data_IF_392806568627
#
_entry.id   IF_392806568627
#
_cell.length_a   1.000
_cell.length_b   1.000
_cell.length_c   1.000
_cell.angle_alpha   90.00
_cell.angle_beta   90.00
_cell.angle_gamma   90.00
#
_symmetry.space_group_name_H-M   'P 1'
#
loop_
_entity.id
_entity.type
_entity.pdbx_description
1 polymer ?
#
# COMPACT_ATOMS: atom_id res chain seq x y z
N UNK A 1 17.14 -44.92 36.83
CA UNK A 1 17.55 -44.16 35.59
C UNK A 1 16.76 -43.74 34.29
N UNK A 2 15.90 -43.78 34.25
CA UNK A 2 14.68 -43.24 33.74
C UNK A 2 13.67 -41.76 34.24
N UNK A 3 13.43 -41.73 35.24
CA UNK A 3 12.86 -40.12 35.20
C UNK A 3 13.50 -38.96 34.77
N UNK A 4 14.69 -39.38 35.23
CA UNK A 4 16.02 -37.67 34.87
C UNK A 4 16.23 -37.30 33.18
N UNK A 5 15.85 -38.57 32.38
CA UNK A 5 16.03 -37.42 30.91
C UNK A 5 14.88 -37.74 30.44
N UNK A 6 13.37 -37.61 31.09
CA UNK A 6 12.28 -37.65 30.64
C UNK A 6 12.15 -35.70 31.16
N UNK A 7 12.63 -35.59 32.56
CA UNK A 7 12.62 -33.87 32.98
C UNK A 7 13.22 -33.47 32.24
N UNK A 8 14.82 -33.63 31.53
CA UNK A 8 15.79 -33.01 30.51
C UNK A 8 14.79 -32.49 29.18
N UNK A 9 14.36 -33.93 28.64
CA UNK A 9 14.07 -33.30 27.21
C UNK A 9 12.60 -32.51 27.74
N UNK A 10 11.58 -32.35 28.94
CA UNK A 10 10.52 -31.41 28.72
C UNK A 10 11.20 -30.13 29.37
N UNK A 11 12.37 -30.09 29.98
CA UNK A 11 13.35 -28.94 30.30
C UNK A 11 13.55 -28.26 29.24
N UNK A 12 14.40 -29.13 27.94
CA UNK A 12 14.75 -28.48 26.62
C UNK A 12 13.66 -28.20 25.52
N UNK A 13 12.64 -28.58 25.65
CA UNK A 13 11.20 -28.32 24.89
C UNK A 13 10.51 -27.30 24.91
N UNK A 14 10.64 -26.82 26.85
CA UNK A 14 10.13 -25.78 27.41
C UNK A 14 11.66 -24.51 26.49
N UNK A 15 12.63 -24.76 26.90
CA UNK A 15 13.54 -23.83 26.00
C UNK A 15 13.54 -23.11 24.90
N UNK A 16 12.77 -23.80 24.12
CA UNK A 16 12.86 -23.63 22.56
C UNK A 16 11.35 -23.50 22.21
N UNK A 17 10.58 -22.42 23.18
CA UNK A 17 9.75 -21.50 23.27
C UNK A 17 10.08 -20.39 24.12
N UNK A 18 11.22 -20.19 23.84
CA UNK A 18 11.85 -18.38 24.26
C UNK A 18 11.00 -17.59 23.20
N UNK A 19 9.56 -16.94 23.12
CA UNK A 19 9.58 -15.41 22.56
C UNK A 19 10.81 -14.74 23.19
N UNK A 20 11.49 -14.10 22.26
CA UNK A 20 12.17 -13.52 22.62
C UNK A 20 11.50 -12.07 22.37
N UNK A 21 11.51 -11.04 23.92
CA UNK A 21 10.89 -9.70 23.22
C UNK A 21 12.03 -8.66 23.08
N UNK A 22 11.24 -8.36 21.42
CA UNK A 22 12.11 -7.74 20.80
C UNK A 22 11.56 -6.16 21.01
N UNK A 23 13.06 -5.52 21.39
CA UNK A 23 12.51 -3.88 21.54
C UNK A 23 12.16 -3.11 20.10
N UNK A 24 10.95 -2.68 19.71
CA UNK A 24 10.88 -1.81 18.09
C UNK A 24 10.54 -0.34 18.82
N UNK A 25 11.49 0.33 18.13
CA UNK A 25 11.37 2.08 18.33
C UNK A 25 10.64 2.19 16.98
N UNK A 26 9.29 2.74 17.55
CA UNK A 26 8.42 3.30 15.71
C UNK A 26 8.91 4.77 16.25
N UNK A 27 8.77 5.49 15.11
CA UNK A 27 9.11 6.86 14.80
C UNK A 27 8.24 7.30 14.06
N UNK A 28 7.59 8.17 14.96
CA UNK A 28 6.02 9.08 13.88
C UNK A 28 6.20 10.58 14.17
N UNK A 29 6.16 11.12 13.11
CA UNK A 29 6.26 12.62 12.57
C UNK A 29 5.27 13.22 13.41
N UNK A 30 3.88 12.76 13.69
CA UNK A 30 3.05 13.65 14.65
C UNK A 30 2.11 12.61 15.55
N UNK A 31 1.47 12.91 16.34
CA UNK A 31 0.54 12.16 16.93
C UNK A 31 -0.86 12.59 15.93
N UNK A 32 -1.65 10.99 15.37
CA UNK A 32 -2.89 11.73 14.77
C UNK A 32 -3.30 10.15 15.28
N UNK A 33 -4.69 10.09 14.59
CA UNK A 33 -5.75 8.65 14.65
C UNK A 33 -4.69 7.79 13.98
N UNK A 34 -4.29 8.01 12.51
CA UNK A 34 -3.68 6.79 12.25
C UNK A 34 -2.08 6.54 12.25
N UNK A 35 -1.38 7.41 13.36
CA UNK A 35 -0.48 6.64 14.06
C UNK A 35 -0.53 6.40 15.22
N UNK A 36 -1.50 6.65 15.65
CA UNK A 36 -2.32 5.84 17.36
C UNK A 36 -2.37 4.29 16.77
N UNK A 37 -3.62 4.34 15.68
CA UNK A 37 -3.96 3.16 15.51
C UNK A 37 -3.08 2.05 14.58
N UNK A 38 -2.54 2.29 14.19
CA UNK A 38 -1.20 1.49 13.68
C UNK A 38 -0.75 0.58 14.93
N UNK A 39 0.39 1.69 16.14
CA UNK A 39 0.98 1.60 17.16
C UNK A 39 0.07 0.33 17.86
N UNK A 40 -1.34 1.28 18.46
CA UNK A 40 -2.23 -0.27 18.61
C UNK A 40 -2.24 -1.08 18.18
N UNK A 41 -2.22 -1.33 17.17
CA UNK A 41 -2.53 -2.53 16.52
C UNK A 41 -1.76 -3.53 16.27
N UNK A 42 -0.18 -3.05 16.25
CA UNK A 42 1.17 -3.39 16.48
C UNK A 42 1.52 -4.04 17.48
N UNK A 43 1.01 -3.08 19.03
CA UNK A 43 1.56 -3.80 20.40
C UNK A 43 0.24 -5.12 20.53
N UNK A 44 -0.58 -5.04 19.89
CA UNK A 44 -1.79 -6.12 20.00
C UNK A 44 -1.59 -7.26 19.41
N UNK A 45 -0.59 -7.60 17.71
CA UNK A 45 0.03 -7.79 17.49
C UNK A 45 1.19 -9.02 17.92
N UNK A 46 1.92 -8.24 18.70
CA UNK A 46 3.10 -8.12 19.43
C UNK A 46 3.04 -7.98 21.05
N UNK A 47 2.47 -8.48 21.53
CA UNK A 47 2.26 -8.42 22.70
C UNK A 47 3.39 -8.29 23.44
N UNK A 48 4.36 -9.42 23.51
CA UNK A 48 5.85 -9.90 24.14
C UNK A 48 6.67 -8.57 24.08
N UNK A 49 6.22 -7.86 22.90
CA UNK A 49 7.63 -7.14 22.67
C UNK A 49 7.34 -5.71 23.12
N UNK A 50 8.58 -4.99 23.49
CA UNK A 50 8.18 -3.40 23.99
C UNK A 50 8.70 -2.44 22.89
N UNK A 51 7.60 -1.55 22.68
CA UNK A 51 7.37 -0.74 21.65
C UNK A 51 7.90 0.62 22.03
N UNK A 52 8.75 1.04 22.03
CA UNK A 52 9.40 2.45 22.48
C UNK A 52 8.67 3.25 21.25
N UNK A 53 8.14 4.23 21.26
CA UNK A 53 7.22 5.52 20.61
C UNK A 53 8.02 6.86 20.68
N UNK A 54 8.55 7.06 19.84
CA UNK A 54 9.35 8.01 19.34
C UNK A 54 8.62 9.55 18.76
N UNK A 55 8.47 10.83 19.14
CA UNK A 55 8.21 11.63 18.48
C UNK A 55 9.38 12.39 17.17
N UNK A 56 9.29 12.58 15.98
CA UNK A 56 10.19 13.35 15.37
C UNK A 56 10.61 14.60 15.94
N UNK A 57 12.28 14.63 15.84
CA UNK A 57 12.81 15.94 16.44
C UNK A 57 12.99 15.78 17.83
N UNK A 58 12.71 14.32 18.72
CA UNK A 58 13.13 13.74 20.05
C UNK A 58 14.50 13.20 19.84
N UNK A 59 15.32 13.32 20.79
CA UNK A 59 16.67 12.46 20.97
C UNK A 59 16.67 10.94 20.79
N UNK A 60 17.15 10.95 20.00
CA UNK A 60 17.68 9.12 19.34
C UNK A 60 17.57 8.29 20.46
N UNK A 61 16.92 7.30 20.71
CA UNK A 61 16.83 6.42 21.59
C UNK A 61 17.38 5.27 20.85
N UNK A 62 18.55 4.77 20.83
CA UNK A 62 19.12 3.75 20.13
C UNK A 62 18.74 2.46 20.78
N UNK A 63 17.93 2.33 21.54
CA UNK A 63 17.81 0.84 22.44
C UNK A 63 16.49 -0.34 21.53
N UNK A 64 16.03 0.07 20.19
CA UNK A 64 15.82 -0.74 19.45
C UNK A 64 16.27 -1.75 18.64
N UNK A 65 15.77 -3.17 18.74
CA UNK A 65 16.79 -3.78 17.85
C UNK A 65 16.47 -4.00 16.15
N UNK A 66 14.91 -3.19 15.84
CA UNK A 66 14.15 -2.49 14.50
C UNK A 66 13.73 -1.06 14.94
N UNK A 67 13.54 -0.36 13.97
CA UNK A 67 13.18 1.03 13.86
C UNK A 67 11.66 0.50 12.87
N UNK A 68 11.24 1.30 12.99
CA UNK A 68 9.75 1.36 12.34
C UNK A 68 9.61 2.73 12.18
N UNK A 69 9.56 3.55 10.83
CA UNK A 69 9.78 4.88 10.43
C UNK A 69 8.41 4.94 10.05
N UNK A 70 7.19 5.57 10.16
CA UNK A 70 6.22 6.10 9.79
C UNK A 70 6.43 7.71 8.58
N UNK A 71 5.89 7.25 7.71
CA UNK A 71 6.13 8.32 6.50
C UNK A 71 7.02 9.20 5.78
N UNK A 72 7.82 9.81 5.13
CA UNK A 72 9.01 9.81 4.16
C UNK A 72 9.34 10.82 5.37
N UNK A 73 8.74 11.59 6.02
CA UNK A 73 9.58 12.63 7.34
C UNK A 73 10.89 11.87 8.03
N UNK A 74 9.85 10.91 8.70
CA UNK A 74 10.81 9.92 9.52
C UNK A 74 11.56 9.10 8.91
N UNK A 75 11.40 8.51 7.70
CA UNK A 75 12.26 7.60 6.89
C UNK A 75 13.56 8.73 6.36
N UNK A 76 12.95 10.09 6.22
CA UNK A 76 14.49 11.10 5.39
C UNK A 76 15.40 10.97 6.97
N UNK A 77 14.60 11.50 8.62
CA UNK A 77 15.55 11.16 9.07
C UNK A 77 16.24 10.07 9.49
N UNK A 78 15.81 9.46 9.33
CA UNK A 78 16.49 7.85 9.85
C UNK A 78 17.61 7.70 8.73
N UNK A 79 17.32 8.12 7.32
CA UNK A 79 18.66 7.82 6.69
C UNK A 79 19.71 9.13 6.42
N UNK A 80 19.51 10.08 7.69
CA UNK A 80 20.55 11.01 8.24
C UNK A 80 21.63 10.74 9.28
N UNK A 81 21.03 9.29 9.96
CA UNK A 81 21.61 8.84 11.23
C UNK A 81 22.45 8.02 10.45
N UNK A 82 23.50 7.48 11.68
CA UNK A 82 24.94 7.22 11.10
C UNK A 82 25.01 5.74 11.67
N UNK A 83 23.78 5.21 12.45
CA UNK A 83 24.04 4.00 12.73
C UNK A 83 22.64 2.88 11.67
N UNK A 84 23.28 1.73 11.61
CA UNK A 84 22.66 0.86 10.48
C UNK A 84 21.57 -0.03 11.57
N UNK A 85 20.66 0.55 12.26
CA UNK A 85 19.78 -0.75 12.93
C UNK A 85 19.09 -0.61 11.47
N UNK A 86 18.60 -2.23 11.62
CA UNK A 86 17.08 -2.62 10.51
C UNK A 86 16.07 -2.04 10.67
N UNK A 87 15.53 -1.45 9.29
CA UNK A 87 14.48 -0.36 9.21
C UNK A 87 13.45 -0.81 8.61
N UNK A 88 11.99 -0.74 9.01
CA UNK A 88 10.96 -0.92 8.15
C UNK A 88 10.14 0.51 8.13
N UNK A 89 10.71 0.79 6.69
CA UNK A 89 9.89 2.22 6.61
C UNK A 89 8.31 2.16 6.05
N UNK A 90 7.08 2.55 6.94
CA UNK A 90 5.85 2.41 6.77
C UNK A 90 5.19 3.89 6.18
N UNK A 91 3.82 3.53 5.31
CA UNK A 91 3.53 4.65 4.83
C UNK A 91 4.34 5.93 3.87
N UNK A 92 5.15 4.96 3.13
CA UNK A 92 5.48 5.50 1.74
C UNK A 92 4.74 5.01 0.44
N UNK A 93 4.29 5.91 0.25
CA UNK A 93 3.71 5.93 -1.29
C UNK A 93 4.84 5.98 -2.88
N UNK A 94 4.25 4.77 -3.68
CA UNK A 94 5.32 4.74 -4.59
C UNK A 94 6.01 5.66 -5.41
N UNK A 95 4.77 6.66 -5.56
CA UNK A 95 5.35 8.14 -5.92
C UNK A 95 6.62 9.05 -5.55
N UNK A 96 6.73 8.42 -4.09
CA UNK A 96 8.01 9.05 -3.16
C UNK A 96 8.99 8.63 -3.55
N UNK A 97 9.02 7.35 -4.66
CA UNK A 97 10.02 6.44 -4.80
C UNK A 97 10.56 7.20 -6.18
N UNK A 98 12.20 6.46 -6.41
CA UNK A 98 12.63 6.99 -7.95
C UNK A 98 12.00 5.59 -8.82
N UNK A 99 13.16 5.96 -9.61
CA UNK A 99 12.70 4.68 -10.94
C UNK A 99 13.37 3.49 -10.61
N UNK A 100 14.19 3.51 -9.75
CA UNK A 100 14.80 2.25 -9.13
C UNK A 100 14.32 2.44 -7.27
N UNK A 101 13.47 1.57 -7.37
CA UNK A 101 12.72 2.26 -6.29
C UNK A 101 13.57 0.90 -4.91
N UNK A 102 14.05 -0.37 -5.07
CA UNK A 102 14.69 -0.88 -4.45
C UNK A 102 16.51 -1.05 -4.35
N UNK A 103 17.01 -0.24 -5.53
CA UNK A 103 18.31 -0.12 -5.37
C UNK A 103 19.01 1.00 -4.67
N UNK A 104 17.89 1.91 -4.87
CA UNK A 104 18.13 3.48 -4.50
C UNK A 104 17.90 3.26 -2.71
N UNK A 105 17.96 1.93 -1.96
CA UNK A 105 17.84 2.00 -0.60
C UNK A 105 18.94 1.65 0.18
N UNK A 106 19.55 2.08 0.92
CA UNK A 106 20.31 1.73 2.07
C UNK A 106 20.23 0.10 2.46
N UNK A 107 20.95 -0.85 2.70
CA UNK A 107 20.47 -2.36 2.80
C UNK A 107 20.16 -2.54 4.44
N UNK A 108 19.85 -1.70 4.85
CA UNK A 108 18.95 -1.58 6.33
C UNK A 108 18.23 -1.26 6.33
N UNK A 109 17.30 -1.17 4.70
CA UNK A 109 15.84 -0.21 4.95
C UNK A 109 15.24 -1.38 3.94
N UNK A 110 14.14 -1.16 5.04
CA UNK A 110 12.88 -2.08 3.58
C UNK A 110 11.65 -1.19 3.58
N UNK A 111 11.27 -0.97 2.96
CA UNK A 111 9.87 -0.49 2.35
C UNK A 111 8.77 -0.99 2.50
N UNK A 112 7.94 -0.77 3.14
CA UNK A 112 6.31 -1.32 3.13
C UNK A 112 5.33 -0.14 2.40
N UNK A 113 5.12 -0.44 1.53
CA UNK A 113 4.52 0.75 0.79
C UNK A 113 2.83 1.12 0.74
N UNK A 114 2.50 2.24 1.08
CA UNK A 114 0.78 2.60 1.52
C UNK A 114 0.20 2.60 0.24
N UNK A 115 0.89 2.79 -1.12
CA UNK A 115 -0.11 2.53 -2.57
C UNK A 115 -0.79 1.41 -2.54
N UNK A 116 -1.63 1.51 -3.20
CA UNK A 116 -2.62 0.19 -3.65
C UNK A 116 -1.73 -0.61 -4.89
N UNK A 117 -1.62 -1.94 -4.68
CA UNK A 117 -1.14 -2.67 -5.43
C UNK A 117 -1.67 -2.58 -7.15
N UNK A 118 -0.86 -2.32 -7.78
CA UNK A 118 -1.40 -2.57 -9.12
C UNK A 118 -2.34 -3.36 -9.82
N UNK A 119 -1.92 -4.50 -9.62
CA UNK A 119 -2.64 -5.81 -10.02
C UNK A 119 -4.09 -6.20 -9.38
N UNK A 120 -3.90 -5.55 -8.38
CA UNK A 120 -5.30 -5.23 -7.07
C UNK A 120 -6.05 -4.30 -7.87
N UNK A 121 -5.70 -2.97 -7.83
CA UNK A 121 -6.35 -1.94 -8.45
C UNK A 121 -7.06 -2.35 -9.81
N UNK A 122 -6.61 -3.42 -10.76
CA UNK A 122 -6.62 -3.71 -11.83
C UNK A 122 -7.82 -5.16 -11.62
N UNK A 123 -7.54 -6.11 -10.45
CA UNK A 123 -8.82 -6.85 -10.67
C UNK A 123 -10.24 -6.34 -10.12
N UNK A 124 -9.57 -5.49 -9.50
CA UNK A 124 -11.07 -4.79 -8.55
C UNK A 124 -11.86 -4.77 -9.76
N UNK A 125 -11.33 -3.77 -10.41
CA UNK A 125 -12.03 -3.20 -11.92
C UNK A 125 -12.61 -3.99 -12.35
N UNK A 126 -11.94 -5.19 -12.78
CA UNK A 126 -12.36 -6.15 -13.39
C UNK A 126 -13.67 -7.10 -12.84
N UNK A 127 -13.45 -6.99 -11.56
CA UNK A 127 -15.11 -7.99 -10.71
C UNK A 127 -16.15 -6.59 -10.07
N UNK A 128 -15.59 -5.49 -10.31
CA UNK A 128 -16.87 -4.64 -10.34
C UNK A 128 -17.53 -4.20 -12.01
N UNK A 129 -16.39 -4.28 -12.64
CA UNK A 129 -16.97 -3.31 -14.39
C UNK A 129 -17.15 -4.90 -15.24
N UNK A 130 -18.26 -5.39 -15.46
CA UNK A 130 -18.47 -6.35 -16.33
C UNK A 130 -17.71 -6.04 -17.50
N UNK A 131 -17.83 -7.46 -17.61
CA UNK A 131 -16.48 -7.29 -19.53
C UNK A 131 -15.52 -6.17 -19.72
N UNK A 132 -15.25 -6.02 -18.39
CA UNK A 132 -13.76 -5.06 -18.56
C UNK A 132 -12.43 -5.71 -19.36
N UNK A 133 -12.29 -5.21 -20.61
CA UNK A 133 -11.05 -6.00 -21.44
C UNK A 133 -10.22 -4.94 -21.62
N UNK A 134 -10.04 -3.04 -21.12
CA UNK A 134 -9.30 -2.21 -21.06
C UNK A 134 -9.53 -1.14 -20.35
N UNK A 135 -8.27 -0.67 -19.21
CA UNK A 135 -8.02 0.27 -18.44
C UNK A 135 -7.18 1.54 -19.12
N UNK A 136 -7.55 2.42 -18.63
CA UNK A 136 -7.31 3.36 -19.00
C UNK A 136 -6.08 4.29 -17.79
N UNK A 137 -5.23 5.09 -17.84
CA UNK A 137 -4.26 5.27 -16.80
C UNK A 137 -3.78 6.84 -17.55
N UNK A 138 -3.68 7.85 -16.95
CA UNK A 138 -3.34 9.24 -16.67
C UNK A 138 -1.82 9.20 -15.30
N UNK A 139 -1.05 10.00 -16.21
CA UNK A 139 0.62 10.16 -15.20
C UNK A 139 1.12 11.28 -15.56
N UNK A 140 1.68 11.77 -14.43
CA UNK A 140 2.61 13.07 -15.26
C UNK A 140 3.72 12.52 -15.82
N UNK A 141 4.83 12.93 -16.34
CA UNK A 141 6.29 13.50 -16.24
C UNK A 141 6.94 12.22 -15.20
N UNK A 142 7.27 12.67 -14.40
CA UNK A 142 7.38 12.73 -12.61
C UNK A 142 7.01 10.87 -12.67
N UNK A 143 5.87 10.89 -13.01
CA UNK A 143 5.64 8.98 -12.85
C UNK A 143 5.35 8.26 -13.81
N UNK A 144 5.72 8.82 -14.88
CA UNK A 144 6.00 7.97 -16.57
C UNK A 144 7.19 6.64 -15.74
N UNK A 145 8.14 6.77 -15.08
CA UNK A 145 8.94 5.70 -14.45
C UNK A 145 7.95 4.10 -14.13
N UNK A 146 6.80 4.46 -13.38
CA UNK A 146 5.95 3.55 -13.04
C UNK A 146 4.69 2.81 -14.01
N UNK A 147 5.25 3.44 -15.26
CA UNK A 147 4.20 2.48 -16.45
C UNK A 147 4.88 1.22 -17.24
N UNK A 148 5.97 0.81 -16.72
CA UNK A 148 6.09 -0.68 -17.14
C UNK A 148 5.44 -1.29 -16.46
N UNK A 149 5.54 -1.25 -14.94
CA UNK A 149 4.60 -2.17 -14.01
C UNK A 149 3.41 -2.11 -13.99
N UNK A 150 2.61 -0.84 -14.07
CA UNK A 150 1.08 -0.87 -14.54
C UNK A 150 0.87 -1.81 -15.70
N UNK A 151 1.72 -2.00 -16.71
CA UNK A 151 1.35 -2.71 -18.44
C UNK A 151 2.02 -4.01 -18.05
N UNK A 152 3.19 -4.40 -16.93
CA UNK A 152 3.08 -5.83 -16.40
C UNK A 152 1.68 -6.28 -15.79
N UNK A 153 0.97 -5.63 -14.71
CA UNK A 153 -0.17 -5.87 -14.44
C UNK A 153 -1.36 -5.89 -15.15
N UNK A 154 -1.34 -4.93 -15.96
CA UNK A 154 -2.80 -5.49 -16.88
C UNK A 154 -2.21 -6.28 -17.93
N UNK A 155 -1.39 -6.32 -18.36
CA UNK A 155 -0.92 -8.20 -18.94
C UNK A 155 -1.31 -9.21 -18.55
N UNK A 156 -0.98 -9.47 -16.66
CA UNK A 156 -1.48 -10.39 -16.05
C UNK A 156 -2.77 -10.62 -15.81
N UNK A 157 -3.59 -9.73 -15.97
CA UNK A 157 -4.84 -9.43 -15.79
C UNK A 157 -5.33 -9.68 -17.54
N UNK A 158 -5.00 -9.81 -18.56
CA UNK A 158 -5.75 -9.80 -19.64
C UNK A 158 -6.13 -8.48 -20.38
N UNK A 159 -5.17 -7.16 -19.57
CA UNK A 159 -6.43 -6.06 -20.14
C UNK A 159 -5.58 -5.40 -20.67
N UNK A 160 -5.94 -4.72 -21.90
CA UNK A 160 -5.48 -3.46 -22.34
C UNK A 160 -5.21 -2.04 -21.82
N UNK A 161 -3.52 -1.79 -22.03
CA UNK A 161 -3.61 -0.43 -21.21
C UNK A 161 -3.19 0.52 -21.54
N UNK A 162 -4.06 1.69 -21.90
CA UNK A 162 -4.15 3.06 -22.51
C UNK A 162 -4.04 4.25 -21.51
N UNK A 163 -2.57 4.39 -21.36
CA UNK A 163 -1.55 5.12 -20.86
C UNK A 163 -1.84 6.54 -21.38
N UNK A 164 -1.42 8.03 -20.87
CA UNK A 164 -1.33 9.25 -21.37
C UNK A 164 -0.67 9.90 -20.79
N UNK A 165 0.51 10.65 -20.89
CA UNK A 165 1.04 11.74 -19.86
C UNK A 165 0.77 12.90 -20.13
N UNK A 166 0.08 13.45 -18.99
CA UNK A 166 -0.24 14.76 -18.55
C UNK A 166 1.05 15.67 -18.35
N UNK A 167 1.00 16.60 -19.21
CA UNK A 167 2.22 17.79 -19.00
C UNK A 167 1.82 19.00 -18.64
N UNK A 168 0.58 19.08 -18.50
CA UNK A 168 -0.23 20.66 -18.12
C UNK A 168 -1.56 20.38 -17.50
N UNK A 169 -2.41 21.14 -16.33
CA UNK A 169 -3.60 21.34 -16.46
C UNK A 169 -4.90 21.73 -17.75
N UNK A 170 -4.06 22.63 -18.33
CA UNK A 170 -4.91 22.75 -19.81
C UNK A 170 -5.09 21.43 -20.56
N UNK A 171 -4.33 20.42 -20.30
CA UNK A 171 -4.29 19.32 -21.24
C UNK A 171 -4.76 17.59 -20.62
N UNK A 172 -4.92 17.97 -19.19
CA UNK A 172 -5.61 17.26 -18.17
C UNK A 172 -7.03 16.40 -19.38
N UNK A 173 -7.73 17.41 -19.84
CA UNK A 173 -9.25 16.88 -19.96
C UNK A 173 -9.44 16.52 -21.28
N UNK A 174 -8.25 17.00 -22.36
CA UNK A 174 -8.23 16.20 -23.56
C UNK A 174 -7.10 15.05 -23.12
N UNK A 175 -6.17 14.68 -22.48
CA UNK A 175 -5.29 13.75 -22.36
C UNK A 175 -7.11 12.70 -22.18
N UNK A 176 -7.50 13.13 -20.66
CA UNK A 176 -8.67 12.23 -20.28
C UNK A 176 -9.75 11.63 -21.49
N UNK A 177 -10.56 12.47 -22.47
CA UNK A 177 -10.73 12.10 -22.85
C UNK A 177 -10.20 11.50 -23.95
N UNK A 178 -8.90 11.60 -24.39
CA UNK A 178 -8.39 9.96 -25.42
C UNK A 178 -8.22 9.14 -24.68
N UNK A 179 -8.02 9.15 -23.34
CA UNK A 179 -7.87 7.77 -22.72
C UNK A 179 -9.18 7.01 -22.59
N UNK A 180 -10.15 7.42 -22.01
CA UNK A 180 -11.29 7.07 -22.04
C UNK A 180 -12.31 6.59 -23.33
N UNK A 181 -11.98 7.50 -24.31
CA UNK A 181 -12.54 6.54 -25.48
C UNK A 181 -12.09 5.56 -25.90
N UNK A 182 -10.67 5.24 -25.77
CA UNK A 182 -10.24 3.75 -25.46
C UNK A 182 -10.14 2.96 -24.41
N UNK A 183 -10.63 3.23 -23.12
CA UNK A 183 -11.05 2.44 -22.09
C UNK A 183 -12.30 2.45 -21.67
N UNK A 184 -12.30 1.36 -20.81
CA UNK A 184 -13.66 0.99 -19.89
C UNK A 184 -13.68 1.60 -18.61
N UNK A 185 -12.69 1.90 -18.03
CA UNK A 185 -12.16 2.42 -16.96
C UNK A 185 -11.21 3.49 -16.68
N UNK A 186 -11.03 4.21 -15.48
CA UNK A 186 -9.83 5.36 -15.15
C UNK A 186 -9.08 4.47 -13.83
N UNK A 187 -8.38 4.22 -14.42
CA UNK A 187 -7.44 3.84 -12.86
C UNK A 187 -6.56 4.96 -12.36
N UNK A 188 -6.76 5.35 -10.94
CA UNK A 188 -5.86 6.46 -10.21
C UNK A 188 -4.45 6.07 -9.73
N UNK A 189 -3.53 7.18 -10.31
CA UNK A 189 -2.57 6.57 -9.22
C UNK A 189 -1.85 7.79 -8.30
N UNK A 190 -1.32 7.61 -7.27
CA UNK A 190 -0.52 8.58 -6.37
C UNK A 190 0.36 9.23 -7.96
N UNK A 191 -0.81 10.08 -7.95
CA UNK A 191 -0.02 10.98 -8.88
C UNK A 191 -0.51 12.53 -8.10
N UNK A 192 -0.04 13.47 -7.20
CA UNK A 192 -0.66 14.59 -6.74
C UNK A 192 -0.22 15.92 -8.19
N UNK A 193 0.32 15.59 -8.88
CA UNK A 193 0.09 16.56 -10.09
C UNK A 193 -1.39 16.32 -10.98
N UNK A 194 -1.49 14.81 -11.15
CA UNK A 194 -2.62 14.92 -11.99
C UNK A 194 -4.21 14.39 -10.92
N UNK A 195 -4.45 13.96 -9.72
CA UNK A 195 -5.46 13.58 -8.79
C UNK A 195 -4.68 14.39 -7.52
N UNK A 196 -5.19 15.77 -7.72
CA UNK A 196 -5.12 16.46 -6.50
C UNK A 196 -6.42 17.19 -6.40
N UNK A 197 -6.74 17.82 -5.69
CA UNK A 197 -8.10 18.62 -4.76
C UNK A 197 -8.68 19.22 -6.31
N UNK A 198 -7.69 20.09 -6.73
CA UNK A 198 -7.89 20.96 -8.20
C UNK A 198 -8.73 20.25 -9.33
N UNK A 199 -8.06 19.02 -9.51
CA UNK A 199 -8.14 17.55 -10.53
C UNK A 199 -9.19 17.42 -10.63
N UNK A 200 -9.73 16.94 -9.00
CA UNK A 200 -10.40 15.44 -9.02
C UNK A 200 -11.76 15.64 -9.49
N UNK A 201 -12.61 16.71 -9.26
CA UNK A 201 -14.08 17.26 -10.12
C UNK A 201 -14.02 17.23 -11.21
N UNK A 202 -13.05 17.64 -11.79
CA UNK A 202 -12.71 17.76 -13.31
C UNK A 202 -12.37 16.02 -14.01
N UNK A 203 -12.03 15.31 -13.48
CA UNK A 203 -11.65 14.21 -13.77
C UNK A 203 -12.90 13.03 -13.63
N UNK A 204 -13.52 13.32 -12.92
CA UNK A 204 -14.84 12.25 -12.38
C UNK A 204 -16.09 12.85 -13.30
N UNK A 205 -16.39 13.95 -13.51
CA UNK A 205 -17.13 14.82 -14.32
C UNK A 205 -17.12 14.21 -15.60
N UNK A 206 -15.74 14.06 -16.27
CA UNK A 206 -15.51 14.32 -16.94
C UNK A 206 -15.35 12.40 -17.80
N UNK A 207 -15.24 11.78 -16.86
CA UNK A 207 -15.21 10.16 -16.22
C UNK A 207 -16.96 10.03 -16.68
N UNK A 208 -17.83 10.44 -15.76
CA UNK A 208 -18.99 9.79 -15.84
C UNK A 208 -19.67 10.76 -16.97
N UNK A 209 -19.61 11.53 -17.66
CA UNK A 209 -19.92 12.07 -18.80
C UNK A 209 -20.08 10.82 -20.01
N UNK A 210 -18.78 10.12 -19.81
CA UNK A 210 -18.77 9.54 -20.93
C UNK A 210 -18.99 7.55 -19.94
N UNK A 211 -19.76 7.60 -18.89
CA UNK A 211 -20.28 6.17 -18.30
C UNK A 211 -18.72 5.80 -17.98
N UNK A 212 -17.85 6.09 -17.37
CA UNK A 212 -16.39 5.61 -17.21
C UNK A 212 -16.50 5.61 -15.14
N UNK A 213 -16.12 4.87 -14.94
CA UNK A 213 -15.78 4.57 -13.62
C UNK A 213 -14.18 5.23 -13.32
N UNK A 214 -13.98 6.28 -12.07
CA UNK A 214 -12.40 5.95 -11.50
C UNK A 214 -12.29 5.14 -10.39
N UNK A 215 -11.45 3.96 -10.68
CA UNK A 215 -10.92 3.34 -9.35
C UNK A 215 -9.84 4.34 -8.95
N UNK A 216 -9.93 4.60 -7.74
CA UNK A 216 -9.03 5.60 -7.16
C UNK A 216 -7.98 5.00 -6.53
N UNK A 217 -6.85 6.39 -6.33
CA UNK A 217 -5.68 5.94 -6.10
C UNK A 217 -5.51 5.45 -4.65
N UNK A 218 -6.35 5.51 -3.83
CA UNK A 218 -6.44 6.26 -2.15
C UNK A 218 -8.06 5.79 -1.81
N UNK A 219 -8.07 5.41 -0.67
CA UNK A 219 -9.27 5.38 0.32
C UNK A 219 -9.94 6.82 0.87
N UNK A 220 -9.15 8.33 0.66
CA UNK A 220 -9.53 9.46 0.56
C UNK A 220 -10.40 10.09 -0.46
N UNK A 221 -10.16 8.89 -1.85
CA UNK A 221 -11.12 9.28 -2.97
C UNK A 221 -12.48 8.64 -3.61
N UNK A 222 -12.68 8.00 -2.08
CA UNK A 222 -14.10 7.15 -2.18
C UNK A 222 -15.02 8.24 -1.94
N UNK A 223 -14.75 8.99 -0.89
CA UNK A 223 -15.72 10.40 -0.78
C UNK A 223 -15.97 11.06 -1.33
N UNK A 224 -14.95 11.28 -2.56
CA UNK A 224 -14.68 12.57 -3.34
C UNK A 224 -15.37 12.07 -4.50
N UNK A 225 -16.18 10.62 -4.86
CA UNK A 225 -16.60 10.17 -5.89
C UNK A 225 -15.77 9.43 -6.82
N UNK A 226 -14.99 8.60 -6.32
CA UNK A 226 -14.22 7.22 -7.26
C UNK A 226 -15.11 6.24 -6.62
N UNK A 227 -15.55 5.16 -7.68
CA UNK A 227 -16.34 3.60 -7.61
C UNK A 227 -15.29 3.15 -6.75
N UNK A 228 -14.07 3.17 -6.00
CA UNK A 228 -13.45 1.64 -5.14
C UNK A 228 -11.97 1.93 -5.35
N UNK A 229 -11.11 1.13 -4.44
CA UNK A 229 -10.23 1.37 -3.96
C UNK A 229 -9.63 0.17 -3.23
N UNK A 230 -8.41 -0.25 -3.52
CA UNK A 230 -7.60 -1.26 -2.46
C UNK A 230 -7.31 -0.26 -1.51
N UNK A 231 -7.15 -0.36 -0.46
CA UNK A 231 -6.23 0.53 0.55
C UNK A 231 -5.59 -0.45 1.44
N UNK A 232 -4.38 -0.54 2.54
CA UNK A 232 -4.39 -0.58 3.44
C UNK A 232 -4.28 0.14 5.02
N UNK A 233 -5.21 -0.75 5.91
CA UNK A 233 -5.45 -0.05 7.41
C UNK A 233 -4.61 0.28 8.27
N UNK A 234 -5.26 0.57 9.14
CA UNK A 234 -3.80 0.74 9.87
C UNK A 234 -3.90 -0.68 10.65
N UNK A 235 -4.13 -1.60 10.55
CA UNK A 235 -4.24 -2.87 11.16
C UNK A 235 -3.38 -3.64 10.05
N UNK A 236 -4.05 -3.69 8.64
CA UNK A 236 -3.29 -4.16 7.38
C UNK A 236 -2.18 -4.03 7.29
N UNK A 237 -1.52 -2.80 7.69
CA UNK A 237 0.01 -2.24 7.71
C UNK A 237 0.62 -3.02 8.95
N UNK A 238 -0.29 -2.66 10.35
CA UNK A 238 0.76 -3.34 11.55
C UNK A 238 0.84 -5.27 11.19
N UNK A 239 -0.28 -5.76 10.46
CA UNK A 239 -0.23 -7.23 10.32
C UNK A 239 0.95 -7.96 9.05
N UNK A 240 1.07 -6.75 8.20
CA UNK A 240 2.25 -6.84 7.29
C UNK A 240 3.48 -6.74 7.87
N UNK A 241 3.74 -5.27 8.97
CA UNK A 241 4.87 -5.28 9.62
C UNK A 241 5.12 -6.53 10.49
N UNK A 242 4.36 -6.78 11.34
CA UNK A 242 4.78 -8.25 11.72
C UNK A 242 4.77 -9.29 11.12
N UNK A 243 4.68 -9.50 9.49
CA UNK A 243 5.22 -10.67 8.89
C UNK A 243 6.63 -10.41 8.30
N UNK A 244 6.67 -9.40 8.08
CA UNK A 244 8.19 -8.79 7.89
C UNK A 244 9.01 -8.93 8.99
N UNK A 245 8.76 -8.84 10.34
CA UNK A 245 9.29 -8.97 11.37
C UNK A 245 9.52 -11.05 11.42
N UNK A 246 9.36 -11.49 10.90
CA UNK A 246 9.03 -12.91 10.98
C UNK A 246 9.78 -13.54 9.92
N UNK A 247 10.20 -12.52 8.80
CA UNK A 247 11.11 -13.01 7.69
C UNK A 247 12.46 -12.74 7.88
N UNK A 248 13.30 -13.59 6.75
CA UNK A 248 14.20 -13.19 6.95
C UNK A 248 14.57 -11.66 6.25
N UNK A 249 15.65 -10.90 6.77
CA UNK A 249 16.05 -9.15 6.26
C UNK A 249 16.29 -9.85 4.99
N UNK A 250 15.85 -9.07 3.65
CA UNK A 250 16.03 -8.64 2.69
C UNK A 250 16.40 -7.26 2.13
N UNK A 251 17.97 -6.95 1.88
CA UNK A 251 18.11 -5.33 1.76
C UNK A 251 17.57 -5.23 0.46
N UNK A 252 17.20 -3.65 1.21
CA UNK A 252 16.80 -2.60 0.29
C UNK A 252 15.23 -3.01 -0.24
N UNK A 253 14.67 -3.99 0.01
CA UNK A 253 13.45 -4.70 -0.98
C UNK A 253 12.18 -2.92 -0.58
N UNK A 254 11.27 -3.12 -1.35
CA UNK A 254 10.16 -2.49 -1.51
C UNK A 254 9.32 -3.19 -1.53
N UNK A 255 7.86 -3.38 -0.70
CA UNK A 255 6.93 -4.22 -0.91
C UNK A 255 5.77 -3.76 -0.89
N UNK A 256 4.88 -4.49 -1.47
CA UNK A 256 3.49 -4.10 -0.92
C UNK A 256 2.59 -4.84 0.16
N UNK A 257 1.85 -4.44 0.97
CA UNK A 257 1.35 -4.94 2.24
C UNK A 257 0.92 -6.51 1.68
N UNK A 258 0.56 -7.49 2.39
CA UNK A 258 0.07 -8.79 1.95
C UNK A 258 -1.16 -8.40 1.93
N UNK A 259 -1.77 -7.91 3.69
CA UNK A 259 -2.83 -7.62 4.03
C UNK A 259 -3.14 -6.47 2.84
N UNK A 260 -4.87 -5.96 2.96
CA UNK A 260 -5.22 -5.07 2.36
C UNK A 260 -6.78 -5.13 2.75
N UNK A 261 -7.66 -3.82 2.86
CA UNK A 261 -9.01 -3.74 2.48
C UNK A 261 -9.07 -3.08 1.41
N UNK A 262 -10.91 -3.28 1.49
CA UNK A 262 -11.13 -2.58 -0.06
C UNK A 262 -12.42 -1.47 0.36
N UNK A 263 -12.38 -0.66 -0.17
CA UNK A 263 -13.34 0.87 0.30
C UNK A 263 -14.31 0.92 -1.31
N UNK A 264 -15.72 0.98 -1.24
CA UNK A 264 -16.37 1.31 -1.93
C UNK A 264 -17.20 2.48 -2.18
N UNK A 265 -17.80 2.53 -3.10
CA UNK A 265 -19.00 3.98 -3.20
C UNK A 265 -20.24 3.69 -3.57
N UNK A 266 -21.21 2.86 -2.73
CA UNK A 266 -22.16 2.51 -3.39
C UNK A 266 -23.24 2.88 -4.06
N UNK A 267 -23.01 4.71 -3.85
CA UNK A 267 -24.13 5.62 -4.31
C UNK A 267 -23.23 5.38 -5.99
N UNK A 268 -22.13 5.57 -6.16
CA UNK A 268 -21.87 5.42 -7.39
C UNK A 268 -21.82 4.66 -8.46
N UNK A 269 -21.77 3.11 -7.60
CA UNK A 269 -22.20 2.21 -8.40
C UNK A 269 -23.35 1.87 -9.13
N UNK A 270 -24.56 2.46 -7.85
CA UNK A 270 -25.95 2.79 -8.24
C UNK A 270 -25.86 3.84 -9.71
N UNK A 271 -25.75 5.11 -9.59
CA UNK A 271 -25.68 5.51 -10.51
C UNK A 271 -25.35 5.23 -11.69
N UNK A 272 -24.29 4.23 -12.04
CA UNK A 272 -24.05 3.57 -13.09
C UNK A 272 -24.40 2.73 -13.75
N UNK A 273 -25.40 2.31 -12.85
CA UNK A 273 -26.60 0.43 -12.91
C UNK A 273 -25.40 -0.62 -12.58
N UNK A 274 -24.83 -0.29 -11.99
CA UNK A 274 -23.74 -1.37 -11.16
C UNK A 274 -24.16 -2.21 -10.19
N UNK A 275 -23.89 -3.88 -10.05
CA UNK A 275 -24.17 -4.06 -8.83
C UNK A 275 -23.49 -3.08 -7.26
N UNK A 276 -24.56 -3.36 -6.23
CA UNK A 276 -24.09 -3.40 -4.97
C UNK A 276 -22.83 -3.60 -4.75
N UNK A 277 -21.24 -2.91 -4.58
CA UNK A 277 -20.14 -3.73 -4.16
C UNK A 277 -20.33 -4.08 -2.95
N UNK A 278 -19.74 -5.54 -2.37
CA UNK A 278 -19.71 -6.63 -1.35
C UNK A 278 -17.70 -6.58 -0.84
N UNK A 279 -17.36 -5.28 -0.49
CA UNK A 279 -16.17 -4.92 0.00
C UNK A 279 -15.21 -6.18 0.67
N UNK A 280 -15.92 -7.05 1.70
CA UNK A 280 -15.29 -8.02 1.88
C UNK A 280 -15.17 -9.15 1.38
N UNK A 281 -16.40 -9.65 0.16
CA UNK A 281 -16.46 -10.33 -1.17
C UNK A 281 -15.21 -10.32 -1.93
N UNK A 282 -15.28 -9.00 -2.43
CA UNK A 282 -13.80 -8.35 -3.07
C UNK A 282 -12.85 -8.85 -2.67
N UNK A 283 -12.46 -8.31 -1.51
CA UNK A 283 -11.08 -8.53 -1.11
C UNK A 283 -10.90 -9.99 -0.32
N UNK A 284 -11.95 -10.73 -0.03
CA UNK A 284 -11.62 -12.23 -0.43
C UNK A 284 -11.16 -12.59 -1.45
N UNK A 285 -12.06 -12.75 -2.80
CA UNK A 285 -12.06 -12.84 -4.19
C UNK A 285 -10.42 -12.36 -5.06
N UNK A 286 -10.03 -11.04 -4.30
CA UNK A 286 -8.66 -10.26 -4.84
C UNK A 286 -7.16 -11.49 -4.08
N UNK A 287 -7.81 -11.21 -2.65
CA UNK A 287 -6.74 -12.31 -2.43
C UNK A 287 -6.44 -13.98 -2.84
N UNK A 288 -7.56 -14.60 -3.12
CA UNK A 288 -7.37 -15.62 -3.63
C UNK A 288 -6.83 -15.75 -5.00
N UNK A 289 -6.86 -14.35 -6.00
CA UNK A 289 -6.40 -14.11 -7.20
C UNK A 289 -4.86 -14.60 -6.85
N UNK A 290 -4.53 -13.28 -5.79
CA UNK A 290 -2.67 -13.68 -5.22
C UNK A 290 -2.04 -14.62 -5.06
N UNK A 291 -3.16 -15.41 -4.36
CA UNK A 291 -2.41 -17.01 -3.45
C UNK A 291 -2.26 -17.58 -4.65
N UNK A 292 -3.32 -17.81 -5.64
CA UNK A 292 -3.10 -18.35 -7.24
C UNK A 292 -1.97 -18.57 -8.68
N UNK A 293 -1.50 -17.26 -8.23
CA UNK A 293 -0.69 -16.72 -9.33
C UNK A 293 0.82 -16.57 -8.78
N UNK A 294 1.18 -17.93 -9.04
CA UNK A 294 2.59 -17.59 -8.01
C UNK A 294 3.64 -16.96 -9.16
#
# INVERSE_FOLDING_TARGET
MQPLRLTLLTLLCLLSNGAWADILLVIKPRETELTRAFVDALQHQRPADTLLIQLLGEPPNPGGATIITMGPEALDWRLQQTYVIPTIATYITLDQLGPHPSSDQPPFVQILLASAKPERQLSLAQLLIPRLHSAGLLYSSEQRWQLPLWEAAAQRRGLTLHARSVATQQDLLRRLASVLNASEVLIGLDDPQVYNANNLKPLLLGSYTRNRVLIGPSAPFIAAGSLSTTYSSAQDMADSVHAMLQDDWHPGAVRYPERFSVLSNPQVAHSLGLPPPQDAELQQRIHAEEQASP
#
